data_IF_785973779205
#
_entry.id   IF_785973779205
#
_cell.length_a   1.000
_cell.length_b   1.000
_cell.length_c   1.000
_cell.angle_alpha   90.00
_cell.angle_beta   90.00
_cell.angle_gamma   90.00
#
_symmetry.space_group_name_H-M   'P 1'
#
loop_
_entity.id
_entity.type
_entity.pdbx_description
1 polymer ?
#
# COMPACT_ATOMS: atom_id res chain seq x y z
N UNK A 1 -4.27 2.37 21.01
CA UNK A 1 -5.51 1.46 20.88
C UNK A 1 -5.38 -0.25 20.65
N UNK A 2 -5.93 -0.81 21.37
CA UNK A 2 -5.32 -2.04 20.89
C UNK A 2 -5.67 -2.45 19.48
N UNK A 3 -4.84 -3.77 18.81
CA UNK A 3 -5.08 -3.83 17.36
C UNK A 3 -6.36 -4.31 17.20
N UNK A 4 -6.84 -5.34 17.99
CA UNK A 4 -7.93 -5.99 17.80
C UNK A 4 -9.37 -4.93 17.58
N UNK A 5 -9.06 -4.02 18.32
CA UNK A 5 -10.62 -3.16 18.26
C UNK A 5 -10.06 -1.74 16.94
N UNK A 6 -8.75 -1.70 16.43
CA UNK A 6 -8.79 -1.33 15.18
C UNK A 6 -8.84 -1.72 14.46
N UNK A 7 -8.67 -3.14 14.59
CA UNK A 7 -9.27 -3.91 13.01
C UNK A 7 -11.15 -3.86 13.07
N UNK A 8 -11.49 -3.74 14.38
CA UNK A 8 -13.04 -3.60 13.97
C UNK A 8 -13.58 -2.19 13.83
N UNK A 9 -13.08 -1.01 13.89
CA UNK A 9 -12.77 0.16 13.08
C UNK A 9 -12.55 0.15 11.66
N UNK A 10 -11.52 -0.65 11.28
CA UNK A 10 -11.41 -0.56 10.37
C UNK A 10 -12.18 -1.53 9.56
N UNK A 11 -12.74 -2.33 9.73
CA UNK A 11 -13.58 -3.37 8.87
C UNK A 11 -15.02 -2.27 8.90
N UNK A 12 -15.26 -1.40 9.46
CA UNK A 12 -16.90 -0.42 9.46
C UNK A 12 -16.42 0.42 8.46
N UNK A 13 -15.42 0.88 8.15
CA UNK A 13 -14.78 1.48 7.37
C UNK A 13 -14.58 0.90 5.63
N UNK A 14 -14.35 -0.52 5.70
CA UNK A 14 -14.01 -1.35 4.60
C UNK A 14 -15.41 -1.18 4.24
N UNK A 15 -16.88 -1.84 5.23
CA UNK A 15 -17.92 -1.47 4.55
C UNK A 15 -18.81 -0.02 4.27
N UNK A 16 -18.03 1.03 4.49
CA UNK A 16 -18.82 1.80 3.73
C UNK A 16 -17.84 2.14 2.69
N UNK A 17 -17.04 2.15 2.34
CA UNK A 17 -16.71 2.14 0.48
C UNK A 17 -17.29 0.88 -0.05
N UNK A 18 -17.28 -0.34 0.65
CA UNK A 18 -18.15 -1.85 -0.14
C UNK A 18 -19.72 -0.94 -0.43
N UNK A 19 -20.43 -0.22 0.54
CA UNK A 19 -21.52 0.39 0.02
C UNK A 19 -21.45 1.44 -0.34
N UNK A 20 -20.60 2.83 -0.74
CA UNK A 20 -20.24 3.37 -1.85
C UNK A 20 -20.11 2.96 -3.30
N UNK A 21 -19.22 1.83 -3.03
CA UNK A 21 -18.99 1.06 -4.39
C UNK A 21 -20.37 0.81 -5.29
N UNK A 22 -20.96 -0.23 -4.36
CA UNK A 22 -22.77 -0.63 -4.44
C UNK A 22 -23.58 0.53 -4.90
N UNK A 23 -23.43 1.45 -4.83
CA UNK A 23 -24.33 2.74 -4.91
C UNK A 23 -23.53 3.59 -6.01
N UNK A 24 -22.61 2.93 -6.63
CA UNK A 24 -22.03 4.03 -7.94
C UNK A 24 -20.94 5.05 -7.47
N UNK A 25 -21.08 5.02 -5.90
CA UNK A 25 -20.07 6.54 -6.10
C UNK A 25 -18.80 6.63 -5.84
N UNK A 26 -18.24 5.60 -5.90
CA UNK A 26 -17.11 5.04 -6.26
C UNK A 26 -16.66 3.90 -7.01
N UNK A 27 -15.81 4.15 -8.00
CA UNK A 27 -15.49 3.29 -8.79
C UNK A 27 -13.97 2.71 -8.82
N UNK A 28 -13.97 1.68 -8.40
CA UNK A 28 -12.07 0.84 -8.45
C UNK A 28 -11.41 0.97 -10.02
N UNK A 29 -10.50 0.39 -9.68
CA UNK A 29 -9.70 -0.85 -10.53
C UNK A 29 -10.29 -1.98 -11.15
N UNK A 30 -10.55 -2.52 -12.17
CA UNK A 30 -10.61 -3.80 -12.34
C UNK A 30 -9.65 -4.82 -12.47
N UNK A 31 -9.30 -6.05 -11.79
CA UNK A 31 -8.32 -6.98 -11.61
C UNK A 31 -9.14 -8.11 -12.40
N UNK A 32 -8.04 -8.62 -13.47
CA UNK A 32 -8.59 -9.93 -13.62
C UNK A 32 -7.98 -10.78 -12.66
N UNK A 33 -9.51 -11.45 -11.95
CA UNK A 33 -9.19 -13.27 -10.91
C UNK A 33 -9.08 -13.93 -11.91
N UNK A 34 -7.73 -14.88 -11.81
CA UNK A 34 -7.44 -16.10 -12.81
C UNK A 34 -8.68 -17.25 -13.27
N UNK A 35 -9.69 -16.60 -12.98
CA UNK A 35 -11.08 -17.59 -13.52
C UNK A 35 -11.92 -16.84 -14.59
N UNK A 36 -11.46 -15.57 -15.23
CA UNK A 36 -12.01 -14.55 -16.16
C UNK A 36 -13.13 -13.98 -15.24
N UNK A 37 -13.40 -14.02 -14.14
CA UNK A 37 -14.13 -12.92 -13.43
C UNK A 37 -13.30 -11.71 -13.16
N UNK A 38 -13.98 -10.39 -13.27
CA UNK A 38 -13.42 -9.27 -13.05
C UNK A 38 -14.02 -8.81 -11.71
N UNK A 39 -12.30 -8.34 -11.13
CA UNK A 39 -12.57 -8.06 -9.75
C UNK A 39 -12.28 -6.30 -9.64
N UNK A 40 -13.22 -5.68 -9.53
CA UNK A 40 -13.48 -4.43 -9.17
C UNK A 40 -12.46 -4.23 -7.73
N UNK A 41 -11.70 -3.49 -7.76
CA UNK A 41 -11.13 -3.17 -6.26
C UNK A 41 -11.15 -1.55 -6.05
N UNK A 42 -11.84 -1.19 -5.14
CA UNK A 42 -11.52 0.34 -4.42
C UNK A 42 -11.18 0.52 -3.71
N UNK A 43 -10.72 -0.29 -2.50
CA UNK A 43 -9.62 0.20 -1.67
C UNK A 43 -8.95 -1.59 -1.39
N UNK A 44 -7.61 -0.88 -0.32
CA UNK A 44 -7.05 -1.83 0.15
C UNK A 44 -6.10 -1.21 1.60
N UNK A 45 -6.42 -2.12 2.72
CA UNK A 45 -5.98 -1.90 4.27
C UNK A 45 -4.85 -2.59 4.60
N UNK A 46 -4.15 -2.17 5.30
CA UNK A 46 -3.12 -3.19 6.07
C UNK A 46 -2.82 -2.66 7.44
N UNK A 47 -3.29 -3.01 8.41
CA UNK A 47 -3.03 -1.71 9.79
C UNK A 47 -3.61 -0.33 9.30
N UNK A 48 -2.70 0.59 9.88
CA UNK A 48 -2.99 2.36 9.58
C UNK A 48 -2.91 2.58 8.00
N UNK A 49 -1.91 1.84 7.13
CA UNK A 49 -1.79 2.13 5.86
C UNK A 49 -3.13 1.96 4.78
N UNK A 50 -3.80 2.72 4.11
CA UNK A 50 -4.60 3.38 3.19
C UNK A 50 -4.25 3.16 1.93
N UNK A 51 -4.49 1.82 0.91
CA UNK A 51 -4.51 2.60 -0.33
C UNK A 51 -6.42 2.24 -1.09
N UNK A 52 -6.74 3.46 -1.76
CA UNK A 52 -7.95 3.98 -2.16
C UNK A 52 -7.59 4.02 -3.58
N UNK A 53 -8.04 3.24 -4.54
CA UNK A 53 -8.49 3.29 -5.68
C UNK A 53 -10.13 4.14 -6.29
N UNK A 54 -9.92 5.48 -7.00
CA UNK A 54 -10.88 6.03 -7.87
C UNK A 54 -10.48 6.50 -9.05
N UNK A 55 -11.36 6.72 -10.29
CA UNK A 55 -11.42 7.38 -11.04
C UNK A 55 -11.08 8.92 -10.80
N UNK A 56 -10.66 9.80 -11.91
CA UNK A 56 -10.06 10.96 -11.81
C UNK A 56 -11.42 11.97 -11.44
N UNK A 57 -12.50 11.67 -11.16
CA UNK A 57 -13.90 12.51 -11.09
C UNK A 57 -13.37 13.52 -10.08
N UNK A 58 -13.52 14.54 -9.47
CA UNK A 58 -14.24 15.71 -8.69
C UNK A 58 -15.50 14.71 -7.54
N UNK A 59 -16.40 14.26 -7.80
CA UNK A 59 -17.42 13.83 -7.35
C UNK A 59 -17.30 12.27 -6.10
N UNK A 60 -16.73 11.84 -6.76
CA UNK A 60 -16.16 10.61 -6.26
C UNK A 60 -14.99 11.12 -5.50
N UNK A 61 -14.39 11.92 -5.56
CA UNK A 61 -12.95 12.53 -4.67
C UNK A 61 -13.60 12.93 -3.21
N UNK A 62 -14.97 13.58 -3.74
CA UNK A 62 -15.76 14.47 -2.37
C UNK A 62 -16.47 13.32 -1.97
N UNK A 63 -16.79 12.04 -2.08
CA UNK A 63 -16.98 10.97 -1.67
C UNK A 63 -16.27 10.32 -0.65
N UNK A 64 -14.90 10.16 -1.12
CA UNK A 64 -13.90 9.30 -0.44
C UNK A 64 -13.59 10.66 0.79
N UNK A 65 -13.27 11.73 0.25
CA UNK A 65 -13.79 12.65 1.64
C UNK A 65 -14.72 12.66 2.85
N UNK A 66 -15.95 12.53 2.22
CA UNK A 66 -16.97 12.28 2.85
C UNK A 66 -17.21 11.00 4.02
N UNK A 67 -16.75 10.22 3.34
CA UNK A 67 -16.52 8.47 3.84
C UNK A 67 -15.85 8.65 4.92
N UNK A 68 -14.15 9.21 5.12
CA UNK A 68 -12.97 9.50 5.65
C UNK A 68 -13.91 10.19 6.97
N UNK A 69 -13.93 11.47 6.61
CA UNK A 69 -14.67 12.35 7.81
C UNK A 69 -15.72 11.88 8.74
N UNK A 70 -16.76 11.30 8.01
CA UNK A 70 -17.57 10.40 8.79
C UNK A 70 -17.11 9.35 9.53
N UNK A 71 -16.13 8.46 8.98
CA UNK A 71 -15.46 7.44 10.01
C UNK A 71 -14.40 8.27 10.90
N UNK A 72 -13.84 9.14 11.00
CA UNK A 72 -12.81 10.42 11.67
C UNK A 72 -14.32 10.63 12.81
N UNK A 73 -15.18 11.23 12.77
CA UNK A 73 -16.24 11.35 13.94
C UNK A 73 -16.70 10.05 14.30
N UNK A 74 -17.07 8.93 13.61
CA UNK A 74 -17.88 7.66 14.47
C UNK A 74 -16.27 6.86 15.58
N UNK A 75 -15.27 7.15 14.83
CA UNK A 75 -14.48 6.03 15.17
C UNK A 75 -14.14 6.74 16.14
N UNK A 76 -13.30 8.38 16.30
CA UNK A 76 -12.70 9.22 16.92
C UNK A 76 -10.89 8.90 16.55
N UNK A 77 -10.64 8.30 15.65
CA UNK A 77 -9.57 7.75 14.47
C UNK A 77 -9.40 9.65 13.37
N UNK A 78 -8.46 9.47 13.52
CA UNK A 78 -7.95 10.92 12.28
C UNK A 78 -7.24 10.53 11.37
N UNK A 79 -8.08 10.56 9.98
CA UNK A 79 -6.64 11.03 8.88
C UNK A 79 -5.63 11.88 9.16
N UNK A 80 -4.43 11.11 8.58
CA UNK A 80 -3.31 12.00 8.37
C UNK A 80 -3.11 12.71 7.10
N UNK A 81 -3.92 13.59 7.10
CA UNK A 81 -4.02 14.51 5.32
C UNK A 81 -2.68 14.83 5.33
N UNK A 82 -1.20 14.89 6.08
CA UNK A 82 -0.12 15.52 5.74
C UNK A 82 0.65 14.29 5.29
N UNK A 83 0.21 13.06 5.82
CA UNK A 83 0.69 12.17 5.27
C UNK A 83 0.61 11.39 3.98
N UNK A 84 -0.90 11.74 3.48
CA UNK A 84 -1.80 11.34 2.36
C UNK A 84 -1.33 11.96 1.13
N UNK A 85 -1.65 10.74 0.00
CA UNK A 85 -0.69 11.81 -0.86
C UNK A 85 -2.04 11.03 -2.21
N UNK A 86 -1.81 11.78 -3.28
CA UNK A 86 -2.52 11.37 -4.28
C UNK A 86 -1.65 11.09 -5.49
N UNK A 87 -1.86 9.74 -6.36
CA UNK A 87 -0.33 9.55 -7.02
C UNK A 87 -1.81 9.47 -8.71
N UNK A 88 -1.44 10.26 -9.52
CA UNK A 88 -1.96 10.34 -10.86
C UNK A 88 -1.38 8.34 -11.38
N UNK A 89 -2.65 7.50 -12.36
CA UNK A 89 -1.90 6.70 -12.96
C UNK A 89 -2.38 6.75 -14.66
N UNK A 90 -1.34 6.88 -15.19
CA UNK A 90 -1.57 8.04 -16.46
C UNK A 90 -1.74 9.51 -16.46
N UNK A 91 -1.61 9.89 -17.36
CA UNK A 91 -2.24 11.37 -17.56
C UNK A 91 -3.24 11.49 -17.36
N UNK A 92 -3.52 12.87 -16.17
CA UNK A 92 -4.50 13.48 -14.98
C UNK A 92 -4.03 14.74 -15.67
N UNK A 93 -5.32 15.40 -15.82
CA UNK A 93 -4.64 17.34 -16.06
C UNK A 93 -5.28 17.92 -15.32
N UNK A 94 -6.77 17.39 -14.13
CA UNK A 94 -6.75 18.37 -13.18
C UNK A 94 -6.26 17.51 -12.04
N UNK A 95 -5.18 17.39 -11.71
CA UNK A 95 -4.70 16.24 -10.76
C UNK A 95 -4.46 17.16 -9.17
N UNK A 96 -4.11 18.42 -9.56
CA UNK A 96 -4.12 19.51 -8.06
C UNK A 96 -5.05 19.74 -7.69
N UNK A 97 -5.70 20.17 -8.24
CA UNK A 97 -7.39 20.35 -7.75
C UNK A 97 -8.56 19.57 -7.31
N UNK A 98 -8.27 18.04 -7.79
CA UNK A 98 -8.72 16.72 -7.33
C UNK A 98 -7.70 16.94 -5.45
N UNK A 99 -6.87 16.56 -5.56
CA UNK A 99 -6.04 16.99 -4.68
C UNK A 99 -6.29 18.06 -3.60
N UNK A 100 -6.31 19.02 -3.74
CA UNK A 100 -6.98 20.02 -2.67
C UNK A 100 -8.14 19.91 -2.53
N UNK A 101 -9.33 19.04 -3.05
CA UNK A 101 -10.52 18.92 -3.12
C UNK A 101 -10.53 17.62 -1.85
N UNK A 102 -9.26 16.87 -2.05
CA UNK A 102 -9.34 15.99 -0.96
C UNK A 102 -8.44 16.37 0.40
N UNK A 103 -7.99 17.32 0.59
CA UNK A 103 -7.10 18.03 1.28
C UNK A 103 -5.62 17.74 1.50
N UNK A 104 -4.77 16.20 0.41
CA UNK A 104 -3.96 15.89 0.57
C UNK A 104 -2.75 16.59 -0.39
N UNK A 105 -1.78 15.75 -0.22
CA UNK A 105 -0.53 16.22 -1.27
C UNK A 105 -0.60 15.50 -2.48
N UNK A 106 0.01 15.98 -3.95
CA UNK A 106 0.04 14.79 -5.02
C UNK A 106 1.88 14.73 -4.74
N UNK A 107 1.66 12.97 -5.21
CA UNK A 107 3.03 12.63 -5.42
C UNK A 107 2.72 11.84 -6.27
N UNK A 108 4.33 11.22 -6.96
CA UNK A 108 4.48 10.79 -8.42
C UNK A 108 4.88 9.05 -7.76
N UNK A 109 4.26 8.07 -8.89
CA UNK A 109 5.15 6.83 -8.74
C UNK A 109 6.42 6.91 -9.93
N UNK A 110 7.47 5.64 -9.30
CA UNK A 110 7.39 4.63 -8.42
C UNK A 110 7.13 5.61 -6.58
N UNK A 111 6.42 5.17 -5.99
CA UNK A 111 6.59 5.24 -4.21
C UNK A 111 6.59 3.77 -3.29
N UNK A 112 6.88 4.07 -2.37
CA UNK A 112 6.82 2.73 -1.37
C UNK A 112 5.88 2.56 -0.46
N UNK A 113 5.06 1.45 -0.70
CA UNK A 113 3.97 0.89 -0.25
C UNK A 113 4.59 -0.19 0.67
N UNK A 114 4.09 -0.42 2.23
CA UNK A 114 4.87 -1.08 3.19
C UNK A 114 6.13 -1.89 2.83
N UNK A 115 6.82 -1.03 2.74
CA UNK A 115 8.47 -1.17 2.15
C UNK A 115 8.40 -1.43 0.60
N UNK A 116 7.27 -2.00 -0.08
CA UNK A 116 7.82 -2.40 -1.39
C UNK A 116 7.30 -1.21 -2.68
N UNK A 117 8.14 -1.15 -3.98
CA UNK A 117 7.61 -0.24 -4.56
C UNK A 117 6.68 -0.49 -5.42
N UNK A 118 6.05 0.61 -5.73
CA UNK A 118 4.54 0.87 -6.02
C UNK A 118 4.45 1.09 -7.32
N UNK A 119 4.24 1.12 -8.20
CA UNK A 119 4.57 1.59 -9.71
C UNK A 119 5.78 1.28 -10.33
N UNK A 120 6.87 0.70 -9.66
CA UNK A 120 7.95 0.67 -10.31
C UNK A 120 7.47 -0.75 -11.17
N UNK A 121 8.21 -0.99 -12.80
CA UNK A 121 8.64 -1.84 -13.29
C UNK A 121 9.20 -2.89 -12.05
N UNK A 122 8.68 -4.62 -12.20
CA UNK A 122 9.81 -5.50 -11.84
C UNK A 122 10.90 -6.10 -11.97
N UNK A 123 11.31 -5.35 -13.52
CA UNK A 123 12.95 -5.41 -14.41
C UNK A 123 13.25 -4.34 -14.28
N UNK A 124 13.45 -4.08 -13.21
CA UNK A 124 14.09 -2.19 -12.61
C UNK A 124 15.00 -2.66 -12.01
N UNK A 125 16.45 -2.22 -11.95
CA UNK A 125 17.79 -2.50 -10.92
C UNK A 125 17.28 -1.93 -9.44
N UNK A 126 16.22 -0.97 -9.35
CA UNK A 126 15.99 -0.11 -8.11
C UNK A 126 15.29 -0.99 -7.06
N UNK A 127 14.56 -2.09 -7.93
CA UNK A 127 13.80 -2.15 -7.24
C UNK A 127 14.48 -3.64 -6.13
N UNK A 128 15.60 -4.06 -7.07
CA UNK A 128 16.30 -5.19 -6.43
C UNK A 128 17.38 -4.62 -5.51
N UNK A 129 17.95 -3.32 -5.59
CA UNK A 129 18.68 -3.11 -4.82
C UNK A 129 18.33 -2.56 -3.59
N UNK A 130 16.99 -2.72 -2.84
CA UNK A 130 16.12 -2.17 -1.81
C UNK A 130 16.38 -3.69 -1.04
N UNK A 131 16.59 -4.60 -1.71
CA UNK A 131 16.90 -5.99 -1.22
C UNK A 131 17.96 -6.17 -0.98
N UNK A 132 18.98 -6.08 -2.02
CA UNK A 132 20.53 -5.76 -1.82
C UNK A 132 20.90 -5.28 -0.14
N UNK A 133 20.77 -4.16 -0.41
CA UNK A 133 21.03 -2.99 0.50
C UNK A 133 20.57 -3.85 2.29
N UNK A 134 19.37 -4.48 2.48
CA UNK A 134 18.28 -4.23 3.59
C UNK A 134 19.50 -6.05 3.62
N UNK A 135 20.01 -7.02 2.87
CA UNK A 135 20.83 -8.20 3.06
C UNK A 135 22.12 -7.53 4.43
N UNK A 136 23.06 -6.15 2.77
CA UNK A 136 24.26 -6.09 3.05
C UNK A 136 23.97 -5.52 4.63
N UNK A 137 23.13 -4.59 5.53
CA UNK A 137 22.70 -4.59 6.58
C UNK A 137 22.48 -5.31 7.53
N UNK A 138 22.21 -5.95 7.07
CA UNK A 138 21.58 -7.28 8.18
C UNK A 138 23.40 -8.08 8.18
N UNK A 139 23.64 -8.69 7.19
CA UNK A 139 25.43 -9.20 6.73
C UNK A 139 26.09 -8.21 8.09
N UNK A 140 26.51 -6.68 7.85
CA UNK A 140 27.20 -5.78 8.55
C UNK A 140 26.93 -5.95 10.16
N UNK A 141 25.94 -6.48 10.52
CA UNK A 141 26.01 -6.41 11.61
C UNK A 141 25.90 -7.27 12.26
N UNK A 142 26.18 -8.48 11.65
CA UNK A 142 26.75 -9.91 11.94
C UNK A 142 27.77 -9.85 12.13
N UNK A 143 28.06 -10.11 13.71
CA UNK A 143 29.78 -10.34 14.50
C UNK A 143 30.06 -11.47 13.68
N UNK A 144 30.32 -11.75 12.50
CA UNK A 144 31.27 -13.06 11.91
C UNK A 144 32.57 -13.52 12.88
N UNK A 145 33.23 -12.94 13.77
CA UNK A 145 34.12 -13.35 14.42
C UNK A 145 33.70 -14.12 15.59
N UNK A 146 32.18 -14.40 15.98
CA UNK A 146 31.41 -15.22 16.93
C UNK A 146 30.40 -16.56 16.50
N UNK A 147 30.65 -16.51 15.11
CA UNK A 147 29.91 -17.27 14.49
C UNK A 147 30.57 -18.84 13.72
N UNK A 148 30.75 -19.93 13.96
CA UNK A 148 31.20 -21.20 13.02
C UNK A 148 30.80 -21.03 11.90
N UNK A 149 31.20 -21.70 11.22
CA UNK A 149 30.74 -22.06 9.81
C UNK A 149 29.29 -22.34 9.53
N UNK A 150 28.83 -23.16 10.68
CA UNK A 150 27.42 -24.09 10.74
C UNK A 150 26.55 -22.87 11.11
N UNK A 151 26.97 -21.99 11.91
CA UNK A 151 26.28 -20.86 12.37
C UNK A 151 25.61 -19.43 11.26
N UNK A 152 27.02 -19.90 10.50
CA UNK A 152 26.44 -18.69 9.51
C UNK A 152 25.86 -19.13 8.22
N UNK A 153 25.72 -20.10 7.87
CA UNK A 153 24.94 -21.01 7.07
C UNK A 153 23.53 -20.90 7.42
N UNK A 154 23.58 -21.31 8.88
CA UNK A 154 22.52 -21.77 9.64
C UNK A 154 21.50 -20.11 9.19
N UNK A 155 21.90 -19.03 10.02
CA UNK A 155 21.59 -17.52 9.74
C UNK A 155 21.31 -16.71 8.85
N UNK A 156 21.84 -17.43 7.45
CA UNK A 156 21.68 -17.04 6.25
C UNK A 156 20.04 -17.50 5.69
N UNK A 157 20.42 -19.03 5.50
CA UNK A 157 18.80 -19.74 5.47
C UNK A 157 17.65 -19.33 6.17
N UNK A 158 18.09 -18.98 8.06
CA UNK A 158 16.98 -18.33 7.99
C UNK A 158 16.79 -17.32 7.87
N UNK A 159 17.57 -16.42 7.72
CA UNK A 159 17.37 -14.23 8.20
C UNK A 159 17.14 -14.07 6.73
N UNK A 160 18.45 -14.41 5.78
CA UNK A 160 18.57 -13.93 4.29
C UNK A 160 17.49 -14.44 3.23
N UNK A 161 17.87 -15.82 3.12
CA UNK A 161 16.61 -16.55 2.48
C UNK A 161 15.06 -16.08 2.46
N UNK A 162 14.69 -15.59 3.34
CA UNK A 162 12.82 -15.46 3.33
C UNK A 162 13.09 -14.05 2.19
N UNK A 163 14.19 -12.96 2.59
CA UNK A 163 14.08 -11.45 1.93
C UNK A 163 13.73 -11.81 -0.04
N UNK A 164 14.43 -12.34 -0.54
CA UNK A 164 14.66 -12.41 -1.78
C UNK A 164 13.10 -13.37 -2.54
N UNK A 165 13.08 -14.28 -1.66
CA UNK A 165 12.06 -15.37 -1.64
C UNK A 165 10.48 -14.56 -1.40
N UNK A 166 10.36 -13.72 -0.64
CA UNK A 166 9.34 -12.63 -0.14
C UNK A 166 9.11 -12.01 -1.92
N UNK A 167 10.39 -11.03 -1.93
CA UNK A 167 10.00 -10.72 -3.28
C UNK A 167 9.81 -10.94 -4.41
N UNK A 168 10.51 -12.38 -5.07
CA UNK A 168 10.55 -13.13 -6.05
C UNK A 168 8.66 -13.57 -6.53
N UNK A 169 8.26 -14.04 -5.02
CA UNK A 169 6.57 -14.26 -4.84
C UNK A 169 5.82 -13.06 -5.22
N UNK A 170 6.30 -11.94 -5.15
CA UNK A 170 5.48 -10.86 -5.42
C UNK A 170 5.43 -10.07 -6.81
N UNK A 171 6.72 -10.58 -7.42
CA UNK A 171 6.83 -10.45 -9.01
C UNK A 171 7.11 -11.76 -10.05
N UNK A 172 6.19 -11.97 -10.56
CA UNK A 172 5.97 -13.45 -11.61
C UNK A 172 7.20 -12.59 -12.64
N UNK A 173 8.18 -13.28 -13.14
CA UNK A 173 9.34 -13.31 -13.63
C UNK A 173 8.76 -14.14 -15.09
#
# INVERSE_FOLDING_TARGET
>A
MSPFLFLIAMEGLNHMFRKAKTNGWLRGFSAFAGRGEELEITHLFYADDALIFCEAEETQIRHIRAILTIFEGISGLHVNWLKSHLFPINQVDNLLELAKTLGCQVDALPTKYLGLPLGAKNKELEVWNVVLERCEKKLARWKSQYLSLGGRVTLIKSVLDGLPTYMMSLFPI
#
